data_IF_894447706713
#
_entry.id   IF_894447706713
#
_cell.length_a   1.000
_cell.length_b   1.000
_cell.length_c   1.000
_cell.angle_alpha   90.00
_cell.angle_beta   90.00
_cell.angle_gamma   90.00
#
_symmetry.space_group_name_H-M   'P 1'
#
loop_
_entity.id
_entity.type
_entity.pdbx_description
1 polymer ?
#
# COMPACT_ATOMS: atom_id res chain seq x y z
N UNK A 1 -0.03 -10.52 19.85
CA UNK A 1 -0.08 -8.91 21.21
C UNK A 1 1.52 -8.30 20.71
N UNK A 2 1.50 -7.19 20.96
CA UNK A 2 2.83 -6.47 20.87
C UNK A 2 3.39 -6.68 21.88
N UNK A 3 4.75 -6.37 21.95
CA UNK A 3 5.58 -7.07 23.03
C UNK A 3 6.87 -7.91 22.83
N UNK A 4 8.18 -7.47 22.93
CA UNK A 4 9.43 -8.12 22.85
C UNK A 4 9.65 -9.50 23.56
N UNK A 5 10.01 -10.32 22.43
CA UNK A 5 9.89 -11.62 22.66
C UNK A 5 8.78 -12.68 23.33
N UNK A 6 7.52 -12.11 23.27
CA UNK A 6 6.45 -13.20 23.17
C UNK A 6 6.56 -14.08 22.10
N UNK A 7 6.93 -13.72 21.07
CA UNK A 7 7.13 -14.91 19.62
C UNK A 7 7.34 -16.19 20.04
N UNK A 8 8.63 -15.60 21.06
CA UNK A 8 9.51 -17.09 21.55
C UNK A 8 8.51 -17.92 22.51
N UNK A 9 8.05 -17.05 23.05
CA UNK A 9 6.93 -17.38 24.50
C UNK A 9 5.76 -18.59 23.97
N UNK A 10 5.43 -17.89 22.62
CA UNK A 10 4.19 -19.12 21.46
C UNK A 10 4.98 -20.38 21.14
N UNK A 11 6.18 -19.48 20.41
CA UNK A 11 7.17 -20.79 20.30
C UNK A 11 7.12 -22.00 21.17
N UNK A 12 7.83 -21.44 22.65
CA UNK A 12 8.17 -22.79 23.52
C UNK A 12 7.10 -23.40 23.94
N UNK A 13 5.65 -22.44 24.06
CA UNK A 13 4.25 -23.23 24.36
C UNK A 13 4.08 -24.26 23.03
N UNK A 14 4.51 -23.83 22.12
CA UNK A 14 3.95 -24.85 20.81
C UNK A 14 5.10 -26.26 20.62
N UNK A 15 6.27 -25.89 21.16
CA UNK A 15 6.91 -27.10 21.64
C UNK A 15 6.71 -28.39 22.28
N UNK A 16 5.91 -27.73 23.70
CA UNK A 16 5.11 -28.52 24.46
C UNK A 16 4.10 -29.69 24.18
N UNK A 17 3.91 -29.17 22.51
CA UNK A 17 2.79 -30.42 21.92
C UNK A 17 3.00 -31.98 21.85
N UNK A 18 4.77 -31.86 21.67
CA UNK A 18 5.08 -32.97 21.32
C UNK A 18 4.81 -34.08 20.38
N UNK A 19 4.64 -34.84 20.49
CA UNK A 19 3.79 -35.80 19.39
C UNK A 19 2.88 -35.47 18.57
N UNK A 20 2.25 -34.49 19.24
CA UNK A 20 1.04 -34.23 18.87
C UNK A 20 1.15 -33.03 18.03
N UNK A 21 2.53 -32.37 18.07
CA UNK A 21 2.42 -31.28 16.75
C UNK A 21 2.39 -30.85 15.75
N UNK A 22 2.61 -32.41 15.52
CA UNK A 22 2.20 -32.15 13.81
C UNK A 22 1.00 -32.15 13.54
N UNK A 23 0.37 -32.93 14.20
CA UNK A 23 -1.56 -33.21 13.80
C UNK A 23 -2.56 -32.02 13.98
N UNK A 24 -1.74 -30.69 15.00
CA UNK A 24 -2.06 -29.71 15.12
C UNK A 24 -1.66 -28.16 14.97
N UNK A 25 -0.44 -28.66 13.44
CA UNK A 25 0.42 -28.00 13.03
C UNK A 25 1.12 -26.88 13.96
N UNK A 26 1.73 -27.51 14.62
CA UNK A 26 2.02 -26.68 16.11
C UNK A 26 1.49 -24.98 16.82
N UNK A 27 0.43 -25.28 16.69
CA UNK A 27 -0.58 -24.22 16.92
C UNK A 27 -0.41 -24.29 18.55
N UNK A 28 -0.12 -23.56 19.19
CA UNK A 28 -0.31 -23.54 20.86
C UNK A 28 -1.72 -22.93 21.26
N UNK A 29 -2.13 -23.18 22.13
CA UNK A 29 -3.36 -22.30 23.02
C UNK A 29 -2.02 -21.50 23.83
N UNK A 30 -2.37 -19.97 22.86
CA UNK A 30 -1.64 -19.37 24.08
C UNK A 30 -2.12 -17.59 24.08
N UNK A 31 -2.76 -16.97 24.90
CA UNK A 31 -3.32 -15.22 25.26
C UNK A 31 -2.45 -14.11 23.97
N UNK A 32 -0.97 -14.44 23.92
CA UNK A 32 -1.13 -13.53 23.02
C UNK A 32 -0.80 -14.00 21.42
N UNK A 33 -1.48 -15.50 20.99
CA UNK A 33 -0.87 -15.93 19.71
C UNK A 33 -2.50 -15.02 19.48
N UNK A 34 -2.37 -14.53 18.10
CA UNK A 34 -3.20 -13.75 17.27
C UNK A 34 -4.28 -14.37 16.33
N UNK A 35 -3.27 -14.62 15.93
CA UNK A 35 -3.29 -15.69 14.24
C UNK A 35 -2.08 -16.71 13.94
N UNK A 36 -2.81 -17.59 13.10
CA UNK A 36 -1.54 -18.60 13.04
C UNK A 36 -2.43 -19.49 11.79
N UNK A 37 -1.28 -19.50 10.48
CA UNK A 37 -1.19 -20.88 9.65
C UNK A 37 -1.35 -21.88 9.68
N UNK A 38 -1.71 -22.83 9.18
CA UNK A 38 -1.70 -24.23 9.03
C UNK A 38 0.04 -24.53 8.61
N UNK A 39 0.85 -25.48 8.95
CA UNK A 39 1.65 -25.90 8.92
C UNK A 39 1.81 -26.47 6.85
N UNK A 40 2.99 -25.80 6.28
CA UNK A 40 2.75 -26.14 4.68
C UNK A 40 3.35 -27.22 4.81
N UNK A 41 3.01 -28.09 3.62
CA UNK A 41 4.39 -29.55 3.46
C UNK A 41 5.34 -29.08 2.48
N UNK A 42 6.41 -29.70 2.23
CA UNK A 42 7.86 -29.15 2.00
C UNK A 42 7.50 -28.85 0.40
N UNK A 43 7.93 -28.00 -0.34
CA UNK A 43 7.48 -27.55 -1.55
C UNK A 43 6.07 -26.85 -1.50
N UNK A 44 5.10 -26.83 -0.78
CA UNK A 44 4.12 -25.97 -0.64
C UNK A 44 4.04 -24.70 0.22
N UNK A 45 2.93 -24.05 -0.20
CA UNK A 45 2.23 -22.82 0.91
C UNK A 45 1.13 -23.10 1.41
N UNK A 46 1.24 -22.12 2.22
CA UNK A 46 0.37 -21.75 3.03
C UNK A 46 -0.11 -20.18 3.15
N UNK A 47 -1.29 -20.05 2.92
CA UNK A 47 -1.63 -18.30 2.39
C UNK A 47 -2.60 -18.36 4.15
N UNK A 48 -2.85 -17.17 4.69
CA UNK A 48 -3.26 -16.78 5.99
C UNK A 48 -4.19 -15.36 5.69
N UNK A 49 -5.19 -15.25 5.59
CA UNK A 49 -5.81 -14.10 5.46
C UNK A 49 -6.45 -13.45 7.21
N UNK A 50 -6.39 -11.79 7.47
CA UNK A 50 -6.64 -11.37 8.65
C UNK A 50 -6.72 -10.09 8.04
N UNK A 51 -7.47 -9.78 9.41
CA UNK A 51 -7.64 -8.44 9.56
C UNK A 51 -6.42 -7.83 10.59
N UNK A 52 -5.59 -6.87 10.35
CA UNK A 52 -4.51 -6.37 10.99
C UNK A 52 -4.93 -6.09 12.35
N UNK A 53 -4.84 -5.81 13.15
CA UNK A 53 -4.97 -5.26 15.00
C UNK A 53 -5.05 -4.03 14.71
N UNK A 54 -6.37 -3.72 15.59
CA UNK A 54 -6.48 -2.12 15.71
C UNK A 54 -5.59 -1.14 16.35
N UNK A 55 -4.94 -1.82 17.57
CA UNK A 55 -3.76 -0.97 18.15
C UNK A 55 -2.53 -1.33 17.47
N UNK A 56 -2.24 0.08 17.16
CA UNK A 56 -0.73 0.38 16.36
C UNK A 56 0.56 -0.66 17.40
N UNK A 57 1.43 -1.08 16.89
CA UNK A 57 2.98 -1.21 17.19
C UNK A 57 3.49 -2.59 16.74
N UNK A 58 4.26 -2.71 16.66
CA UNK A 58 5.19 -3.77 16.91
C UNK A 58 4.79 -5.35 16.78
N UNK A 59 4.03 -6.42 16.14
CA UNK A 59 3.90 -7.93 16.43
C UNK A 59 4.67 -8.78 15.93
N UNK A 60 5.31 -9.58 16.72
CA UNK A 60 6.30 -10.30 16.08
C UNK A 60 5.65 -11.34 15.17
N UNK A 61 6.04 -12.41 14.67
CA UNK A 61 5.60 -12.88 14.31
C UNK A 61 7.05 -14.61 14.51
N UNK A 62 6.87 -15.74 14.33
CA UNK A 62 7.55 -16.60 14.18
C UNK A 62 7.34 -18.43 14.00
N UNK A 63 8.19 -18.62 13.19
CA UNK A 63 7.51 -20.14 13.13
C UNK A 63 7.74 -21.10 14.30
N UNK A 64 6.70 -21.44 14.48
CA UNK A 64 6.80 -22.52 16.06
C UNK A 64 7.11 -23.47 15.49
N UNK A 65 7.18 -24.43 14.74
CA UNK A 65 8.20 -26.17 14.17
C UNK A 65 9.25 -25.85 14.89
N UNK A 66 9.45 -26.80 15.74
CA UNK A 66 10.99 -26.96 16.71
C UNK A 66 11.70 -26.87 15.91
N UNK A 67 13.17 -26.12 16.33
CA UNK A 67 14.09 -25.42 16.06
C UNK A 67 14.00 -24.53 14.53
N UNK A 68 13.02 -24.10 14.51
CA UNK A 68 12.71 -22.76 13.28
C UNK A 68 12.91 -21.69 14.18
N UNK A 69 12.64 -21.44 15.39
CA UNK A 69 11.70 -19.92 15.81
C UNK A 69 13.50 -19.24 15.53
N UNK A 70 14.89 -19.95 15.89
CA UNK A 70 15.71 -18.68 15.98
C UNK A 70 15.75 -18.13 14.63
N UNK A 71 15.72 -18.74 13.91
CA UNK A 71 15.83 -18.29 12.21
C UNK A 71 14.68 -17.66 11.69
N UNK A 72 13.18 -18.54 11.76
CA UNK A 72 12.19 -18.28 10.89
C UNK A 72 11.39 -17.09 11.47
N UNK A 73 11.68 -15.73 12.30
CA UNK A 73 11.01 -15.27 12.05
C UNK A 73 11.16 -13.70 12.20
N UNK A 74 10.41 -12.70 12.83
CA UNK A 74 10.44 -10.93 12.18
C UNK A 74 9.18 -10.47 12.84
N UNK A 75 8.93 -9.08 12.19
CA UNK A 75 7.81 -8.41 12.68
C UNK A 75 7.35 -7.82 11.59
N UNK A 76 5.60 -7.73 11.94
CA UNK A 76 4.62 -7.39 11.41
C UNK A 76 4.73 -5.89 11.95
N UNK A 77 4.53 -4.66 11.11
CA UNK A 77 4.57 -3.47 11.56
C UNK A 77 2.95 -2.95 11.35
N UNK A 78 1.92 -2.46 12.60
CA UNK A 78 0.93 -1.83 11.69
C UNK A 78 0.66 -0.51 12.75
N UNK A 79 0.55 0.07 11.71
CA UNK A 79 0.98 1.84 12.03
C UNK A 79 -0.56 2.34 11.73
N UNK A 80 -0.82 3.68 11.87
CA UNK A 80 -1.66 3.84 11.90
C UNK A 80 -1.87 4.47 10.30
N UNK A 81 -2.73 3.87 9.23
CA UNK A 81 -2.60 4.48 7.94
C UNK A 81 -2.63 6.01 8.16
N UNK A 82 -1.53 6.59 7.93
CA UNK A 82 -1.40 8.13 7.15
C UNK A 82 -2.19 7.95 5.85
N UNK A 83 -3.25 8.26 5.51
CA UNK A 83 -3.54 8.47 4.26
C UNK A 83 -2.45 9.73 3.49
N UNK A 84 -1.58 9.71 3.40
CA UNK A 84 -0.54 11.60 2.66
C UNK A 84 -1.38 11.63 1.67
N UNK A 85 -2.67 11.43 1.01
CA UNK A 85 -3.80 12.19 0.62
C UNK A 85 -4.52 12.94 0.85
N UNK A 86 -5.49 13.84 0.83
CA UNK A 86 -5.99 15.00 1.49
C UNK A 86 -7.06 15.75 0.51
N UNK A 87 -8.49 16.02 0.15
CA UNK A 87 -9.17 17.15 -0.35
C UNK A 87 -8.83 16.85 -1.79
N UNK A 88 -9.01 14.93 -2.11
CA UNK A 88 -8.61 14.77 -3.32
C UNK A 88 -10.07 14.65 -4.14
N UNK A 89 -9.96 15.49 -5.25
CA UNK A 89 -10.89 15.67 -6.25
C UNK A 89 -10.31 15.10 -7.74
N UNK A 90 -11.43 14.73 -8.40
CA UNK A 90 -11.01 14.23 -9.84
C UNK A 90 -11.94 15.43 -11.05
N UNK A 91 -11.63 15.93 -12.14
CA UNK A 91 -11.99 16.22 -13.59
C UNK A 91 -12.07 15.55 -14.08
N UNK A 92 -13.06 14.91 -15.08
CA UNK A 92 -13.03 13.79 -16.24
C UNK A 92 -13.82 14.98 -17.49
N UNK A 93 -12.31 14.64 -18.46
CA UNK A 93 -12.68 14.84 -19.65
C UNK A 93 -13.13 13.63 -20.89
N UNK A 94 -13.76 13.47 -21.41
CA UNK A 94 -14.14 12.63 -22.82
C UNK A 94 -13.60 13.54 -23.65
N UNK A 95 -12.91 12.57 -24.67
CA UNK A 95 -11.71 12.76 -25.48
C UNK A 95 -11.00 12.19 -25.37
N UNK A 96 -9.75 11.63 -27.00
CA UNK A 96 -9.19 11.55 -27.53
C UNK A 96 -8.17 12.71 -27.61
N UNK A 97 -7.16 12.57 -27.01
CA UNK A 97 -5.80 13.50 -27.17
C UNK A 97 -4.19 12.66 -27.91
N UNK A 98 -3.47 13.43 -28.56
CA UNK A 98 -1.71 12.63 -28.50
C UNK A 98 -1.24 12.96 -27.89
N UNK A 99 -1.63 14.02 -27.17
CA UNK A 99 -1.02 14.47 -25.91
C UNK A 99 -1.34 15.31 -24.99
N UNK A 100 -1.08 15.69 -23.65
CA UNK A 100 -1.88 15.75 -22.61
C UNK A 100 -2.20 17.65 -23.15
N UNK A 101 -3.46 17.79 -23.40
CA UNK A 101 -4.33 19.05 -23.45
C UNK A 101 -3.99 20.15 -22.54
N UNK A 102 -4.57 21.16 -23.02
CA UNK A 102 -4.86 22.47 -22.24
C UNK A 102 -6.19 21.96 -21.45
N UNK A 103 -6.17 21.35 -20.16
CA UNK A 103 -7.58 21.15 -19.80
C UNK A 103 -8.59 22.60 -19.38
N UNK A 104 -8.22 24.08 -19.20
CA UNK A 104 -8.79 24.98 -18.93
C UNK A 104 -9.45 25.17 -20.05
N UNK A 105 -8.85 24.94 -21.54
CA UNK A 105 -10.09 24.92 -22.64
C UNK A 105 -10.99 24.02 -23.30
N UNK A 106 -10.89 23.09 -22.25
CA UNK A 106 -11.94 21.64 -22.47
C UNK A 106 -12.90 21.43 -21.46
N UNK A 107 -14.32 21.16 -22.26
CA UNK A 107 -15.52 21.06 -21.24
C UNK A 107 -15.24 20.24 -20.40
N UNK A 108 -15.48 20.25 -18.89
CA UNK A 108 -15.37 18.91 -18.00
C UNK A 108 -16.68 18.31 -18.24
N UNK A 109 -16.64 16.55 -18.39
CA UNK A 109 -17.87 16.08 -18.42
C UNK A 109 -18.12 15.55 -16.87
N UNK A 110 -17.54 16.38 -15.79
CA UNK A 110 -18.05 15.46 -14.65
C UNK A 110 -16.67 15.93 -13.51
N UNK A 111 -17.03 16.58 -12.22
CA UNK A 111 -16.60 16.68 -11.13
C UNK A 111 -16.67 16.33 -9.99
N UNK A 112 -15.91 15.17 -9.13
CA UNK A 112 -16.37 15.21 -7.88
C UNK A 112 -15.10 14.89 -6.90
N UNK A 113 -15.05 14.27 -6.05
CA UNK A 113 -14.00 13.55 -4.67
C UNK A 113 -13.74 12.52 -5.23
N UNK A 114 -13.10 12.21 -4.74
CA UNK A 114 -12.59 10.84 -4.99
C UNK A 114 -12.50 9.83 -3.56
N UNK A 115 -13.42 9.23 -3.87
CA UNK A 115 -14.56 8.47 -2.45
C UNK A 115 -13.28 7.30 -2.11
N UNK A 116 -12.02 6.71 -2.78
CA UNK A 116 -11.33 6.07 -2.11
C UNK A 116 -9.86 6.48 -1.06
N UNK A 117 -9.97 7.94 -1.50
CA UNK A 117 -9.04 8.77 -1.14
C UNK A 117 -7.21 8.14 -1.67
N UNK A 118 -7.24 7.81 -2.96
CA UNK A 118 -6.52 6.91 -3.97
C UNK A 118 -6.54 7.95 -5.28
N UNK A 119 -5.77 7.59 -6.11
CA UNK A 119 -5.65 7.97 -7.32
C UNK A 119 -5.55 6.76 -7.85
N UNK A 120 -6.96 6.46 -8.33
CA UNK A 120 -7.51 5.53 -9.24
C UNK A 120 -8.30 5.42 -9.89
N UNK A 121 -9.10 4.76 -10.87
CA UNK A 121 -10.14 4.79 -11.58
C UNK A 121 -11.25 4.40 -11.51
N UNK A 122 -11.42 3.99 -10.61
CA UNK A 122 -13.17 3.89 -9.76
C UNK A 122 -14.05 4.91 -9.77
N UNK A 123 -13.27 6.06 -10.21
CA UNK A 123 -13.98 7.78 -10.03
C UNK A 123 -14.96 7.63 -11.58
N UNK A 124 -14.36 6.76 -12.77
CA UNK A 124 -15.02 6.79 -13.91
C UNK A 124 -15.50 5.41 -14.19
N UNK A 125 -16.65 5.41 -15.04
CA UNK A 125 -17.08 4.20 -15.83
C UNK A 125 -16.18 4.19 -17.24
N UNK A 126 -15.50 5.07 -17.30
CA UNK A 126 -15.11 5.19 -18.80
C UNK A 126 -13.97 3.80 -19.04
N UNK A 127 -13.47 3.64 -20.14
CA UNK A 127 -12.69 2.63 -20.47
C UNK A 127 -11.18 3.01 -21.54
N UNK A 128 -11.93 4.23 -21.74
CA UNK A 128 -10.85 4.33 -23.18
C UNK A 128 -11.46 5.79 -23.39
N UNK A 129 -10.86 6.96 -24.36
CA UNK A 129 -10.91 7.87 -25.10
C UNK A 129 -11.62 8.78 -23.93
N UNK A 130 -10.22 9.14 -22.72
CA UNK A 130 -11.20 10.00 -21.69
C UNK A 130 -9.84 10.89 -20.84
N UNK A 131 -9.84 11.52 -20.94
CA UNK A 131 -8.56 12.65 -19.78
C UNK A 131 -9.05 12.44 -18.38
N UNK A 132 -8.73 12.48 -17.04
CA UNK A 132 -8.69 12.61 -16.03
C UNK A 132 -7.52 13.61 -14.87
N UNK A 133 -7.91 14.52 -14.62
CA UNK A 133 -6.97 15.66 -13.85
C UNK A 133 -7.12 14.78 -12.51
N UNK A 134 -6.82 14.37 -11.60
CA UNK A 134 -6.04 14.49 -10.02
C UNK A 134 -6.48 15.98 -9.09
N UNK A 135 -7.00 16.66 -8.15
CA UNK A 135 -6.36 17.87 -7.41
C UNK A 135 -6.46 17.54 -5.67
N UNK A 136 -5.61 17.50 -4.89
CA UNK A 136 -5.76 17.36 -4.08
C UNK A 136 -4.44 17.67 -3.27
N UNK A 137 -4.51 17.46 -1.69
CA UNK A 137 -3.11 18.23 -1.09
C UNK A 137 -1.99 16.36 -0.70
N UNK A 138 -1.00 16.08 -0.89
CA UNK A 138 0.16 15.22 -0.16
C UNK A 138 0.71 15.99 0.96
N UNK A 139 0.49 15.22 2.17
CA UNK A 139 1.60 14.96 3.65
C UNK A 139 2.53 14.78 3.38
N UNK A 140 3.37 15.50 3.73
CA UNK A 140 5.03 15.01 3.72
C UNK A 140 5.34 14.63 5.24
N UNK A 141 5.35 13.77 5.35
CA UNK A 141 5.94 13.19 7.19
C UNK A 141 6.82 14.54 7.67
N UNK A 142 8.55 14.57 6.84
CA UNK A 142 9.23 15.29 7.46
C UNK A 142 10.03 15.95 6.02
N UNK A 143 10.90 16.78 5.83
CA UNK A 143 11.31 17.47 5.03
C UNK A 143 12.82 16.43 4.53
N UNK A 144 12.73 16.65 3.51
CA UNK A 144 13.65 15.36 2.52
C UNK A 144 13.17 15.40 0.92
N UNK A 145 14.03 14.44 0.06
CA UNK A 145 14.02 14.38 -1.01
C UNK A 145 12.93 13.12 -0.87
N UNK A 146 12.17 13.42 -1.70
CA UNK A 146 10.97 12.21 -2.08
C UNK A 146 10.65 11.58 -3.49
N UNK A 147 10.78 10.93 -3.75
CA UNK A 147 10.50 9.80 -5.42
C UNK A 147 9.17 9.38 -5.53
N UNK A 148 8.75 10.29 -6.39
CA UNK A 148 7.65 9.56 -7.24
C UNK A 148 7.84 8.88 -8.40
N UNK A 149 6.69 7.71 -8.55
CA UNK A 149 6.52 7.16 -9.49
C UNK A 149 4.88 7.02 -10.25
N UNK A 150 4.95 7.25 -11.49
CA UNK A 150 3.49 7.25 -12.27
C UNK A 150 4.21 6.39 -12.88
N UNK A 151 2.57 5.21 -13.30
CA UNK A 151 2.71 4.30 -14.41
C UNK A 151 1.64 4.61 -15.24
N UNK A 152 1.67 4.79 -16.28
CA UNK A 152 0.19 5.50 -17.15
C UNK A 152 0.52 4.81 -18.54
N UNK A 153 -0.87 4.51 -18.98
CA UNK A 153 -1.66 4.24 -20.12
C UNK A 153 -2.52 5.08 -20.98
N UNK A 154 -2.39 5.94 -21.53
CA UNK A 154 -0.79 7.15 -22.38
C UNK A 154 -0.57 7.68 -21.22
N UNK A 155 -0.22 9.01 -21.80
CA UNK A 155 0.41 10.49 -21.43
C UNK A 155 0.07 10.76 -19.97
N UNK A 156 0.88 10.80 -19.08
CA UNK A 156 0.53 11.35 -17.40
C UNK A 156 1.25 12.55 -17.78
N UNK A 157 1.15 13.37 -16.22
CA UNK A 157 1.96 14.50 -15.73
C UNK A 157 1.48 14.78 -14.39
N UNK A 158 2.95 14.39 -12.92
CA UNK A 158 3.06 14.91 -11.61
C UNK A 158 3.32 16.48 -11.70
N UNK A 159 2.14 17.35 -11.21
CA UNK A 159 2.50 18.77 -10.63
C UNK A 159 2.26 18.94 -9.13
N UNK A 160 3.45 19.03 -8.65
CA UNK A 160 3.81 19.44 -7.14
C UNK A 160 4.17 20.74 -6.70
N UNK A 161 2.79 21.76 -5.76
CA UNK A 161 3.26 23.23 -5.45
C UNK A 161 3.88 24.01 -6.94
N UNK A 162 2.49 23.84 -7.93
CA UNK A 162 3.03 24.40 -9.19
C UNK A 162 4.37 24.00 -10.59
N UNK A 163 5.01 22.93 -9.40
CA UNK A 163 6.26 22.41 -10.33
C UNK A 163 6.31 21.03 -10.96
N UNK A 164 6.94 20.90 -12.23
CA UNK A 164 5.97 19.67 -13.23
C UNK A 164 7.66 18.57 -12.51
N UNK A 165 7.00 17.79 -11.79
CA UNK A 165 8.01 17.00 -11.37
C UNK A 165 7.92 15.70 -12.39
N UNK A 166 6.70 15.30 -12.99
CA UNK A 166 7.37 14.03 -13.97
C UNK A 166 6.36 14.08 -14.74
N UNK A 167 6.77 14.99 -16.61
CA UNK A 167 5.90 14.21 -17.54
C UNK A 167 6.84 13.37 -18.53
N UNK A 168 5.30 12.70 -18.13
CA UNK A 168 5.23 11.56 -19.08
C UNK A 168 4.30 11.87 -20.53
N UNK A 169 4.15 13.02 -21.36
CA UNK A 169 3.19 13.21 -22.20
C UNK A 169 3.57 11.92 -22.98
N UNK A 170 2.26 11.70 -24.30
CA UNK A 170 2.29 11.20 -25.57
C UNK A 170 2.08 9.89 -25.49
N UNK A 171 1.44 9.61 -26.34
CA UNK A 171 0.87 7.89 -26.72
C UNK A 171 1.74 7.06 -26.47
N UNK A 172 1.71 5.92 -25.54
CA UNK A 172 2.65 5.03 -25.41
C UNK A 172 1.35 4.04 -24.66
N UNK A 173 2.40 3.16 -24.18
CA UNK A 173 1.46 1.79 -23.83
C UNK A 173 2.03 1.95 -22.34
N UNK A 174 1.78 1.16 -21.29
CA UNK A 174 1.86 1.32 -19.79
C UNK A 174 3.31 1.04 -19.12
N UNK A 175 3.87 2.26 -18.70
CA UNK A 175 4.94 2.43 -18.73
C UNK A 175 5.36 2.91 -17.51
N UNK A 176 6.12 2.97 -16.60
CA UNK A 176 6.69 4.03 -15.21
C UNK A 176 7.71 5.17 -15.53
N UNK A 177 7.40 6.13 -15.28
CA UNK A 177 8.16 7.19 -14.96
C UNK A 177 8.26 7.72 -13.67
N UNK A 178 9.38 8.05 -13.24
CA UNK A 178 9.90 8.80 -12.08
C UNK A 178 10.52 10.23 -12.06
N UNK A 179 10.08 10.81 -11.03
CA UNK A 179 10.44 12.08 -10.60
C UNK A 179 11.07 12.35 -9.10
N UNK A 180 11.99 13.21 -8.81
CA UNK A 180 12.75 13.84 -7.71
C UNK A 180 11.98 15.18 -7.26
N UNK A 181 11.79 15.13 -6.09
CA UNK A 181 11.79 16.77 -5.42
C UNK A 181 11.84 16.81 -3.85
N UNK A 182 12.46 17.77 -4.05
CA UNK A 182 13.07 17.61 -1.93
C UNK A 182 11.24 18.70 -1.50
N UNK A 183 10.83 18.52 -0.73
CA UNK A 183 9.67 18.79 0.49
C UNK A 183 9.99 19.07 1.41
N UNK A 184 9.43 19.86 2.04
CA UNK A 184 9.34 20.30 3.31
C UNK A 184 8.26 19.53 4.43
N UNK A 185 8.51 19.52 5.49
CA UNK A 185 7.73 18.43 6.38
C UNK A 185 6.11 18.96 6.25
N UNK A 186 4.89 18.59 5.68
CA UNK A 186 4.05 19.37 5.86
C UNK A 186 3.06 19.17 4.77
N UNK A 187 2.32 20.21 4.37
CA UNK A 187 1.16 19.94 3.24
C UNK A 187 1.51 20.32 1.69
N UNK A 188 1.22 20.09 1.08
CA UNK A 188 1.94 20.41 -0.31
C UNK A 188 0.78 19.98 -1.44
N UNK A 189 0.21 20.84 -2.19
CA UNK A 189 -0.65 21.07 -3.45
C UNK A 189 0.43 20.45 -4.57
#
# INVERSE_FOLDING_TARGET
KPGKGKDMKVAQEAWKLGADGFAKHWIPKHPDLLFASKMADPHSSSTLYFTAPKRTGKYPYVCTLPGHAQVMRGTMIVSKEINPLSELTFTLFKGSWKKIPDWNKIEPSGTDHVQSGKFDLSCTKEKESFGIVFRGNIEAPKSGNYTFTVSSDDGSRLIINRKIIIDHDGVHGETPKSGKVQLEKGSHH
#
